data_IF_908369763770
#
_entry.id   IF_908369763770
#
_cell.length_a   1.000
_cell.length_b   1.000
_cell.length_c   1.000
_cell.angle_alpha   90.00
_cell.angle_beta   90.00
_cell.angle_gamma   90.00
#
_symmetry.space_group_name_H-M   'P 1'
#
loop_
_entity.id
_entity.type
_entity.pdbx_description
1 polymer ?
#
# COMPACT_ATOMS: atom_id res chain seq x y z
N UNK A 1 -7.17 -18.04 -12.48
CA UNK A 1 -7.55 -18.99 -11.07
C UNK A 1 -8.42 -17.69 -10.70
N UNK A 2 -9.53 -18.26 -10.28
CA UNK A 2 -10.43 -17.50 -9.41
C UNK A 2 -10.58 -18.51 -8.11
N UNK A 3 -10.16 -17.21 -7.14
CA UNK A 3 -9.68 -18.02 -5.48
C UNK A 3 -11.29 -17.14 -4.90
N UNK A 4 -11.83 -17.25 -5.14
CA UNK A 4 -13.35 -16.54 -4.97
C UNK A 4 -12.76 -15.53 -3.88
N UNK A 5 -11.68 -14.59 -3.69
CA UNK A 5 -11.65 -13.59 -3.06
C UNK A 5 -12.75 -12.35 -3.20
N UNK A 6 -12.70 -11.52 -1.57
CA UNK A 6 -13.76 -10.61 -2.18
C UNK A 6 -13.34 -9.37 -2.76
N UNK A 7 -12.38 -8.97 -3.18
CA UNK A 7 -11.56 -7.97 -4.02
C UNK A 7 -10.97 -8.43 -5.14
N UNK A 8 -10.66 -10.03 -6.00
CA UNK A 8 -9.94 -10.61 -7.04
C UNK A 8 -11.03 -10.40 -7.96
N UNK A 9 -10.85 -9.70 -9.07
CA UNK A 9 -11.51 -9.45 -9.95
C UNK A 9 -12.04 -10.57 -10.50
N UNK A 10 -13.59 -11.10 -10.64
CA UNK A 10 -14.39 -12.19 -11.16
C UNK A 10 -13.59 -12.94 -12.67
N UNK A 11 -13.19 -13.42 -13.29
CA UNK A 11 -13.40 -14.27 -13.94
C UNK A 11 -11.90 -13.97 -14.83
N UNK A 12 -11.65 -14.14 -15.96
CA UNK A 12 -10.11 -13.75 -16.79
C UNK A 12 -10.18 -12.51 -16.89
N UNK A 13 -10.01 -11.29 -15.96
CA UNK A 13 -9.58 -10.29 -16.30
C UNK A 13 -8.47 -9.60 -15.14
N UNK A 14 -7.83 -8.75 -15.62
CA UNK A 14 -6.87 -7.68 -14.57
C UNK A 14 -7.35 -6.63 -14.63
N UNK A 15 -7.04 -6.17 -13.31
CA UNK A 15 -6.67 -4.86 -12.54
C UNK A 15 -5.33 -3.83 -13.47
N UNK A 16 -6.29 -3.04 -13.87
CA UNK A 16 -5.02 -2.41 -14.72
C UNK A 16 -4.63 -1.04 -13.74
N UNK A 17 -3.29 -0.73 -13.16
CA UNK A 17 -3.17 0.31 -12.82
C UNK A 17 -1.51 0.71 -13.08
N UNK A 18 -0.77 1.82 -12.50
CA UNK A 18 0.35 2.69 -12.67
C UNK A 18 0.56 3.68 -11.18
N UNK A 19 1.59 3.96 -11.64
CA UNK A 19 1.89 4.92 -10.66
C UNK A 19 4.04 5.02 -10.25
N UNK A 20 4.35 5.66 -9.76
CA UNK A 20 4.04 6.08 -8.40
C UNK A 20 3.89 7.32 -8.03
N UNK A 21 4.08 8.32 -9.37
CA UNK A 21 3.95 10.03 -9.07
C UNK A 21 2.53 10.36 -9.74
N UNK A 22 1.91 11.63 -9.50
CA UNK A 22 0.60 11.83 -9.90
C UNK A 22 0.87 12.40 -11.13
N UNK A 23 1.98 12.98 -11.20
CA UNK A 23 1.92 13.59 -12.71
C UNK A 23 2.56 12.64 -13.76
N UNK A 24 3.03 11.44 -13.05
CA UNK A 24 3.85 10.25 -14.37
C UNK A 24 2.17 9.65 -14.46
N UNK A 25 1.33 9.79 -13.43
CA UNK A 25 0.37 8.71 -13.20
C UNK A 25 -0.80 9.67 -14.56
N UNK A 26 -1.10 11.13 -14.47
CA UNK A 26 -2.01 11.72 -15.38
C UNK A 26 -1.40 11.27 -16.87
N UNK A 27 -0.09 11.34 -16.89
CA UNK A 27 0.22 11.56 -18.44
C UNK A 27 0.15 10.35 -18.81
N UNK A 28 0.40 9.15 -18.33
CA UNK A 28 0.22 7.89 -18.60
C UNK A 28 -1.40 7.96 -18.97
N UNK A 29 -2.21 7.59 -18.02
CA UNK A 29 -3.31 7.73 -18.07
C UNK A 29 -4.29 8.14 -19.61
N UNK A 30 -3.99 9.30 -19.94
CA UNK A 30 -3.53 10.57 -20.50
C UNK A 30 -3.62 9.95 -22.09
N UNK A 31 -2.68 9.04 -22.26
CA UNK A 31 -2.10 8.64 -23.32
C UNK A 31 -2.73 6.86 -23.50
N UNK A 32 -3.67 6.62 -23.05
CA UNK A 32 -4.13 5.25 -23.15
C UNK A 32 -6.20 5.89 -23.73
N UNK A 33 -6.14 5.54 -24.24
CA UNK A 33 -7.37 5.83 -24.95
C UNK A 33 -8.92 5.07 -24.55
N UNK A 34 -8.83 3.11 -24.49
CA UNK A 34 -9.62 2.39 -24.51
C UNK A 34 -9.44 2.06 -22.48
N UNK A 35 -8.50 1.92 -22.07
CA UNK A 35 -8.14 1.06 -20.92
C UNK A 35 -7.45 1.73 -19.96
N UNK A 36 -7.67 2.85 -19.23
CA UNK A 36 -7.19 4.24 -18.15
C UNK A 36 -7.11 2.63 -16.89
N UNK A 37 -5.73 3.43 -16.37
CA UNK A 37 -4.91 2.35 -15.07
C UNK A 37 -6.69 3.02 -14.16
N UNK A 38 -7.12 2.61 -13.14
CA UNK A 38 -8.37 2.34 -12.05
C UNK A 38 -7.42 2.24 -10.96
N UNK A 39 -6.06 1.56 -10.81
CA UNK A 39 -4.96 1.17 -9.58
C UNK A 39 -4.09 2.43 -9.70
N UNK A 40 -4.09 3.19 -8.53
CA UNK A 40 -2.95 4.41 -8.23
C UNK A 40 -2.26 3.58 -7.40
N UNK A 41 -0.66 3.52 -7.73
CA UNK A 41 0.29 2.85 -6.84
C UNK A 41 1.50 4.00 -5.96
N UNK A 42 0.93 3.70 -4.85
CA UNK A 42 2.06 4.74 -3.89
C UNK A 42 2.91 4.02 -3.03
N UNK A 43 4.17 4.44 -2.38
CA UNK A 43 4.67 3.79 -1.11
C UNK A 43 4.54 4.89 0.13
N UNK A 44 4.51 3.89 0.98
CA UNK A 44 5.19 5.21 2.46
C UNK A 44 5.57 4.48 3.11
N UNK A 45 6.56 4.64 4.05
CA UNK A 45 7.01 3.95 5.37
C UNK A 45 6.38 3.77 6.46
N UNK A 46 6.85 2.88 7.28
CA UNK A 46 6.09 2.58 8.51
C UNK A 46 5.93 4.14 9.42
N UNK A 47 7.27 4.56 9.40
CA UNK A 47 7.32 5.40 10.28
C UNK A 47 6.73 7.01 9.71
N UNK A 48 6.24 7.07 8.37
CA UNK A 48 6.69 8.34 7.69
C UNK A 48 4.52 8.12 7.74
N UNK A 49 4.02 7.50 8.26
CA UNK A 49 2.39 7.27 8.03
C UNK A 49 1.55 8.59 8.46
N UNK A 50 2.18 8.92 9.61
CA UNK A 50 0.94 10.11 10.15
C UNK A 50 1.40 10.95 9.88
N UNK A 51 3.02 11.89 9.03
CA UNK A 51 3.25 12.56 8.36
C UNK A 51 2.70 12.74 6.38
N UNK A 52 2.67 11.85 5.99
CA UNK A 52 2.77 11.81 4.52
C UNK A 52 1.73 11.26 4.01
N UNK A 53 1.29 9.87 4.76
CA UNK A 53 -0.15 9.39 4.38
C UNK A 53 -1.13 10.05 3.87
N UNK A 54 -2.01 10.90 4.71
CA UNK A 54 -3.06 12.10 4.39
C UNK A 54 -2.67 12.56 3.03
N UNK A 55 -1.48 13.35 2.92
CA UNK A 55 -0.91 14.07 1.34
C UNK A 55 -0.93 13.39 0.47
N UNK A 56 -0.50 12.10 0.73
CA UNK A 56 -0.42 10.96 -0.51
C UNK A 56 -2.02 10.57 -1.41
N UNK A 57 -2.76 10.69 -0.43
CA UNK A 57 -4.60 9.74 -0.39
C UNK A 57 -5.07 11.54 -1.13
N UNK A 58 -4.83 12.91 -0.67
CA UNK A 58 -5.51 13.96 -1.27
C UNK A 58 -4.43 14.69 -2.72
N UNK A 59 -3.29 13.70 -2.76
CA UNK A 59 -3.11 14.06 -4.11
C UNK A 59 -3.43 12.72 -5.46
N UNK A 60 -3.78 11.88 -5.00
CA UNK A 60 -4.70 10.57 -5.50
C UNK A 60 -5.95 11.17 -5.73
N UNK A 61 -6.46 11.29 -4.81
CA UNK A 61 -8.08 12.15 -4.71
C UNK A 61 -7.88 13.46 -5.68
N UNK A 62 -7.12 13.95 -5.58
CA UNK A 62 -7.03 15.43 -6.59
C UNK A 62 -6.70 14.96 -8.30
N UNK A 63 -6.48 13.18 -8.59
CA UNK A 63 -6.82 13.24 -10.02
C UNK A 63 -7.57 12.51 -10.26
N UNK A 64 -8.84 11.65 -9.10
CA UNK A 64 -10.01 11.12 -9.36
C UNK A 64 -10.04 10.24 -7.96
N UNK A 65 -11.52 10.66 -7.25
CA UNK A 65 -11.83 10.47 -6.23
C UNK A 65 -11.95 8.79 -6.28
N UNK A 66 -12.21 8.05 -7.64
CA UNK A 66 -12.77 6.58 -8.10
C UNK A 66 -11.47 6.16 -7.93
N UNK A 67 -10.26 6.45 -8.24
CA UNK A 67 -9.02 5.75 -7.91
C UNK A 67 -8.90 4.66 -6.78
N UNK A 68 -8.43 3.39 -6.97
CA UNK A 68 -8.07 2.49 -5.75
C UNK A 68 -6.95 2.62 -5.36
N UNK A 69 -6.34 2.68 -4.49
CA UNK A 69 -4.85 2.75 -3.92
C UNK A 69 -4.51 1.09 -3.76
N UNK A 70 -3.23 1.50 -4.07
CA UNK A 70 -2.27 0.04 -4.03
C UNK A 70 -1.21 0.68 -3.32
N UNK A 71 -1.16 0.23 -2.30
CA UNK A 71 -0.17 0.66 -1.05
C UNK A 71 1.45 0.06 -1.23
N UNK A 72 2.44 0.72 -1.00
CA UNK A 72 3.49 -0.48 -0.87
C UNK A 72 3.19 0.28 0.48
N UNK A 73 3.60 -0.82 1.70
CA UNK A 73 3.98 -0.51 3.30
C UNK A 73 5.51 -1.04 3.27
N UNK A 74 6.28 0.23 2.97
CA UNK A 74 7.65 -0.02 3.97
C UNK A 74 7.76 -0.48 5.38
N UNK A 75 8.40 -1.75 5.79
CA UNK A 75 8.87 -1.73 7.09
C UNK A 75 10.31 -1.64 7.56
N UNK A 76 11.03 -0.96 6.61
CA UNK A 76 12.22 -0.22 7.24
C UNK A 76 12.02 1.46 7.32
N UNK A 77 12.81 1.82 8.05
CA UNK A 77 13.14 3.24 7.58
C UNK A 77 14.02 3.59 6.88
N UNK A 78 14.37 4.92 6.93
CA UNK A 78 15.76 5.46 6.54
C UNK A 78 16.97 5.58 7.49
N UNK A 79 16.82 5.52 8.34
CA UNK A 79 17.70 5.65 9.64
C UNK A 79 18.23 4.53 9.88
N UNK A 80 17.42 3.00 9.73
CA UNK A 80 17.30 1.94 10.12
C UNK A 80 16.47 1.18 9.07
N UNK A 81 17.12 -0.31 9.56
CA UNK A 81 17.11 -1.27 8.58
C UNK A 81 15.54 -1.94 8.85
N UNK A 82 15.07 -3.30 8.42
CA UNK A 82 14.35 -3.50 9.25
C UNK A 82 13.27 -3.00 10.57
N UNK A 83 11.96 -3.10 10.87
CA UNK A 83 11.27 -2.83 12.04
C UNK A 83 10.32 -3.61 12.16
N UNK A 84 10.24 -4.66 11.80
CA UNK A 84 9.25 -5.96 11.80
C UNK A 84 9.22 -5.99 13.25
N UNK A 85 10.46 -5.91 14.47
CA UNK A 85 10.51 -6.51 15.71
C UNK A 85 9.24 -5.09 16.39
N UNK A 86 9.88 -4.16 16.25
CA UNK A 86 9.29 -2.22 16.56
C UNK A 86 7.27 -2.72 16.10
N UNK A 87 7.34 -3.56 15.20
CA UNK A 87 6.25 -3.76 14.89
C UNK A 87 4.92 -4.42 15.78
N UNK A 88 5.43 -5.58 15.98
CA UNK A 88 4.43 -6.53 16.92
C UNK A 88 5.34 -6.40 18.08
N UNK A 89 6.12 -5.32 18.45
CA UNK A 89 6.09 -4.92 20.07
C UNK A 89 5.07 -3.97 20.06
N UNK A 90 4.20 -3.50 19.19
CA UNK A 90 3.31 -2.26 19.36
C UNK A 90 3.94 -0.78 19.14
N UNK A 91 4.90 -0.46 18.67
CA UNK A 91 6.03 0.78 18.93
C UNK A 91 5.40 1.39 17.63
N UNK A 92 4.56 1.08 16.43
CA UNK A 92 4.13 2.02 15.21
C UNK A 92 2.29 1.53 15.47
N UNK A 93 1.78 1.44 16.41
CA UNK A 93 0.41 0.89 16.43
C UNK A 93 -0.46 2.55 16.34
N UNK A 94 -0.30 3.60 16.87
CA UNK A 94 -0.05 5.18 16.45
C UNK A 94 -0.54 5.26 14.45
N UNK A 95 0.85 4.76 13.93
CA UNK A 95 1.01 4.57 12.37
C UNK A 95 -0.30 3.94 12.20
N UNK A 96 -0.12 2.55 12.83
CA UNK A 96 -1.09 1.52 11.60
C UNK A 96 -2.42 2.19 11.92
N UNK A 97 -2.87 2.43 13.63
CA UNK A 97 -4.06 2.97 13.48
C UNK A 97 -4.33 3.73 12.44
N UNK A 98 -3.82 5.10 12.51
CA UNK A 98 -3.88 6.20 11.72
C UNK A 98 -4.11 5.29 9.86
N UNK A 99 -3.39 4.29 9.64
CA UNK A 99 -3.28 3.68 8.22
C UNK A 99 -4.92 3.14 8.00
N UNK A 100 -5.51 2.14 9.34
CA UNK A 100 -6.31 1.72 8.87
C UNK A 100 -7.38 2.54 9.22
N UNK A 101 -7.58 3.37 10.01
CA UNK A 101 -8.88 4.02 9.64
C UNK A 101 -9.01 5.30 8.70
N UNK A 102 -7.51 5.80 8.04
CA UNK A 102 -8.35 6.50 6.51
C UNK A 102 -8.33 5.35 5.91
N UNK A 103 -7.73 3.83 5.53
CA UNK A 103 -8.36 3.43 4.64
C UNK A 103 -10.03 3.13 4.75
N UNK A 104 -10.23 2.62 5.88
CA UNK A 104 -11.60 2.29 6.05
C UNK A 104 -12.36 3.56 5.60
N UNK A 105 -11.82 4.45 5.66
CA UNK A 105 -12.90 5.97 5.30
C UNK A 105 -12.71 6.26 3.36
N UNK A 106 -11.69 5.31 2.99
CA UNK A 106 -12.06 5.35 1.74
C UNK A 106 -13.20 4.44 0.97
N UNK A 107 -14.03 5.08 0.04
CA UNK A 107 -15.17 4.31 -0.42
C UNK A 107 -14.47 3.13 -1.62
N UNK A 108 -13.58 3.17 -2.02
CA UNK A 108 -12.88 2.42 -2.90
C UNK A 108 -11.91 1.20 -2.30
N UNK A 109 -12.10 -0.12 -2.52
CA UNK A 109 -11.16 -1.11 -2.35
C UNK A 109 -9.70 -0.58 -2.00
N UNK A 110 -8.96 -1.29 -1.38
CA UNK A 110 -7.23 -0.86 -1.24
C UNK A 110 -6.33 -2.24 -1.20
N UNK A 111 -5.72 -2.10 -2.01
CA UNK A 111 -4.62 -3.33 -2.17
C UNK A 111 -3.46 -2.49 -1.43
N UNK A 112 -2.94 -3.41 0.33
CA UNK A 112 -2.32 -3.13 0.85
C UNK A 112 -0.77 -4.08 0.87
N UNK A 113 0.50 -3.69 0.05
CA UNK A 113 1.61 -4.75 -0.46
C UNK A 113 2.18 -4.54 0.98
N UNK A 114 2.04 -5.50 2.04
CA UNK A 114 3.01 -4.96 3.04
C UNK A 114 4.47 -5.64 3.21
N UNK A 115 5.40 -4.93 3.04
CA UNK A 115 7.01 -5.31 3.57
C UNK A 115 7.37 -6.13 1.94
N UNK A 116 6.66 -5.31 0.80
CA UNK A 116 6.99 -5.42 -0.36
C UNK A 116 8.20 -6.00 -0.75
N UNK A 117 8.96 -6.83 -1.79
CA UNK A 117 10.24 -6.95 -1.89
C UNK A 117 11.18 -7.47 -0.81
N UNK A 118 9.96 -8.62 0.33
CA UNK A 118 10.91 -9.17 1.14
C UNK A 118 11.84 -10.09 0.76
N UNK A 119 12.24 -10.55 -0.12
CA UNK A 119 12.79 -11.44 -0.60
C UNK A 119 14.48 -10.81 -0.97
N UNK A 120 13.98 -9.69 -1.31
CA UNK A 120 15.19 -8.96 -1.96
C UNK A 120 16.53 -8.60 -0.63
N UNK A 121 17.34 -8.97 -1.19
CA UNK A 121 18.42 -9.07 0.05
C UNK A 121 19.45 -7.77 0.67
N UNK A 122 19.08 -6.56 -0.02
CA UNK A 122 18.92 -5.60 0.38
C UNK A 122 17.89 -4.81 1.24
N UNK A 123 16.83 -5.84 1.40
CA UNK A 123 15.83 -5.13 2.20
C UNK A 123 15.62 -6.44 3.81
N UNK A 124 16.50 -7.22 3.63
CA UNK A 124 17.60 -7.79 4.91
C UNK A 124 16.40 -7.95 6.11
N UNK A 125 15.11 -8.74 5.64
CA UNK A 125 14.32 -8.97 7.06
C UNK A 125 14.26 -9.99 7.05
N UNK A 126 14.82 -10.43 8.66
CA UNK A 126 14.51 -11.73 9.27
C UNK A 126 13.25 -11.98 8.91
N UNK A 127 13.66 -13.16 8.53
CA UNK A 127 11.88 -14.36 8.05
C UNK A 127 10.99 -14.19 9.25
N UNK A 128 11.23 -14.61 10.85
CA UNK A 128 10.51 -14.85 11.72
C UNK A 128 10.29 -13.46 12.04
N UNK A 129 10.89 -12.33 11.99
CA UNK A 129 10.46 -11.03 12.72
C UNK A 129 9.14 -10.36 11.61
N UNK A 130 9.73 -10.76 10.38
CA UNK A 130 8.81 -10.24 9.40
C UNK A 130 7.46 -11.26 8.83
N UNK A 131 7.00 -12.50 9.66
CA UNK A 131 6.17 -12.69 9.71
C UNK A 131 5.36 -12.77 10.88
N UNK A 132 5.77 -12.35 11.67
CA UNK A 132 5.08 -12.10 13.27
C UNK A 132 4.58 -10.37 12.94
N UNK A 133 5.31 -9.23 12.34
CA UNK A 133 4.94 -8.27 12.13
C UNK A 133 3.87 -8.11 11.04
N UNK A 134 3.71 -9.50 9.53
CA UNK A 134 2.80 -9.46 8.79
C UNK A 134 1.72 -9.63 9.33
N UNK A 135 1.42 -10.54 9.79
CA UNK A 135 0.29 -10.97 10.94
C UNK A 135 -0.40 -10.13 11.94
N UNK A 136 0.72 -9.38 12.44
CA UNK A 136 0.17 -8.31 13.33
C UNK A 136 -0.36 -7.31 12.59
N UNK A 137 0.05 -6.84 11.56
CA UNK A 137 -0.47 -5.52 10.83
C UNK A 137 -2.01 -6.37 10.15
N UNK A 138 -2.16 -7.11 9.80
CA UNK A 138 -3.29 -8.04 8.88
C UNK A 138 -4.38 -8.27 10.07
N UNK A 139 -4.02 -8.71 11.33
CA UNK A 139 -4.93 -8.84 12.61
C UNK A 139 -5.31 -7.32 12.61
N UNK A 140 -5.16 -5.88 12.27
CA UNK A 140 -5.55 -4.14 12.77
C UNK A 140 -6.32 -4.43 11.75
N UNK A 141 -6.79 -4.84 11.01
CA UNK A 141 -7.81 -4.35 10.03
C UNK A 141 -9.33 -5.19 10.32
#
# INVERSE_FOLDING_TARGET
>A
MDYNQKFEPIGNKVIHGAGQSPTTFKNYSSALYKSKPILYMMYIRINEISLNFSKKLKEMQNISKELIPQIGLNLKTREKGSQCREIFERKYDKELTSLCKKIKNLRNPTFLRIGYEFNNPSHNYNAKDYIRAFRYIVNSF
#
